data_IF_773096129700
#
_entry.id   IF_773096129700
#
_cell.length_a   1.000
_cell.length_b   1.000
_cell.length_c   1.000
_cell.angle_alpha   90.00
_cell.angle_beta   90.00
_cell.angle_gamma   90.00
#
_symmetry.space_group_name_H-M   'P 1'
#
loop_
_entity.id
_entity.type
_entity.pdbx_description
1 polymer ?
#
# COMPACT_ATOMS: atom_id res chain seq x y z
N UNK A 1 -45.79 28.48 -9.71
CA UNK A 1 -45.53 26.99 -8.94
C UNK A 1 -45.32 26.46 -10.07
N UNK A 2 -44.06 25.44 -10.32
CA UNK A 2 -43.10 25.18 -11.04
C UNK A 2 -42.70 23.86 -9.99
N UNK A 3 -43.91 22.89 -11.64
CA UNK A 3 -43.76 21.26 -11.16
C UNK A 3 -42.27 20.67 -11.58
N UNK A 4 -41.42 20.14 -10.77
CA UNK A 4 -40.01 19.86 -10.67
C UNK A 4 -40.01 18.38 -10.77
N UNK A 5 -40.15 18.02 -12.69
CA UNK A 5 -40.53 16.65 -12.90
C UNK A 5 -39.30 15.99 -12.40
N UNK A 6 -39.68 15.04 -11.37
CA UNK A 6 -38.77 13.95 -11.15
C UNK A 6 -38.53 13.24 -12.50
N UNK A 7 -36.82 13.18 -13.02
CA UNK A 7 -36.26 12.45 -14.15
C UNK A 7 -36.31 11.13 -13.57
N UNK A 8 -36.91 10.01 -14.41
CA UNK A 8 -36.69 8.86 -13.96
C UNK A 8 -35.26 8.51 -14.27
N UNK A 9 -34.64 7.95 -13.27
CA UNK A 9 -33.56 7.43 -13.17
C UNK A 9 -33.23 6.25 -14.10
N UNK A 10 -32.70 6.15 -15.54
CA UNK A 10 -32.82 5.27 -16.18
C UNK A 10 -31.63 4.16 -15.14
N UNK A 11 -32.35 3.15 -14.59
CA UNK A 11 -31.57 1.96 -13.94
C UNK A 11 -30.48 1.58 -15.48
N UNK A 12 -29.76 1.95 -15.52
CA UNK A 12 -28.31 1.15 -16.37
C UNK A 12 -28.69 -0.03 -16.24
N UNK A 13 -29.53 -0.90 -17.44
CA UNK A 13 -29.05 -2.68 -17.55
C UNK A 13 -27.85 -2.63 -17.36
N UNK A 14 -27.62 -3.41 -16.41
CA UNK A 14 -26.71 -4.17 -15.52
C UNK A 14 -25.53 -5.16 -16.67
N UNK A 15 -26.37 -5.57 -17.74
CA UNK A 15 -26.02 -6.52 -18.79
C UNK A 15 -25.03 -6.14 -19.37
N UNK A 16 -24.95 -4.96 -20.05
CA UNK A 16 -23.84 -4.58 -21.11
C UNK A 16 -22.96 -4.23 -20.82
N UNK A 17 -21.72 -4.20 -19.18
CA UNK A 17 -21.12 -3.79 -18.91
C UNK A 17 -20.34 -4.76 -19.14
N UNK A 18 -18.50 -4.56 -19.96
CA UNK A 18 -17.90 -5.70 -20.67
C UNK A 18 -17.46 -6.27 -19.24
N UNK A 19 -17.40 -7.72 -19.01
CA UNK A 19 -17.06 -8.67 -18.13
C UNK A 19 -15.50 -8.14 -17.07
N UNK A 20 -14.65 -7.47 -17.69
CA UNK A 20 -13.78 -6.60 -17.08
C UNK A 20 -13.83 -5.51 -16.34
N UNK A 21 -14.89 -4.63 -16.47
CA UNK A 21 -15.59 -3.50 -16.38
C UNK A 21 -16.52 -3.58 -15.02
N UNK A 22 -16.84 -4.62 -14.97
CA UNK A 22 -17.68 -5.19 -13.74
C UNK A 22 -16.68 -5.64 -12.44
N UNK A 23 -15.82 -6.36 -13.26
CA UNK A 23 -14.76 -7.08 -12.41
C UNK A 23 -14.25 -5.71 -11.40
N UNK A 24 -13.83 -4.63 -12.35
CA UNK A 24 -12.78 -4.20 -11.56
C UNK A 24 -13.10 -2.62 -10.67
N UNK A 25 -15.21 -2.31 -11.25
CA UNK A 25 -15.51 -1.92 -10.74
C UNK A 25 -16.60 -2.56 -9.37
N UNK A 26 -16.80 -3.71 -9.39
CA UNK A 26 -17.71 -4.71 -8.19
C UNK A 26 -16.75 -4.32 -6.88
N UNK A 27 -18.15 -3.80 -6.18
CA UNK A 27 -17.79 -3.54 -4.79
C UNK A 27 -17.04 -4.37 -3.95
N UNK A 28 -15.74 -4.15 -3.50
CA UNK A 28 -15.16 -4.93 -2.45
C UNK A 28 -16.28 -4.61 -0.98
N UNK A 29 -16.57 -5.80 -0.25
CA UNK A 29 -17.05 -6.29 1.02
C UNK A 29 -15.98 -5.22 1.69
N UNK A 30 -16.03 -4.33 2.36
CA UNK A 30 -14.94 -4.06 3.62
C UNK A 30 -16.05 -3.47 4.24
N UNK A 31 -15.33 -3.74 5.50
CA UNK A 31 -16.03 -4.01 7.31
C UNK A 31 -16.86 -2.35 7.32
N UNK A 32 -18.23 -2.35 7.74
CA UNK A 32 -19.17 -1.23 7.57
C UNK A 32 -18.54 -0.46 8.41
N UNK A 33 -17.83 -0.35 9.53
CA UNK A 33 -17.21 0.53 10.11
C UNK A 33 -15.96 -0.08 11.19
N UNK A 34 -15.06 0.31 10.46
CA UNK A 34 -13.67 0.36 10.73
C UNK A 34 -12.97 0.98 11.99
N UNK A 35 -11.93 0.47 12.87
CA UNK A 35 -11.68 1.70 13.88
C UNK A 35 -11.06 3.24 13.22
N UNK A 36 -10.45 2.67 11.87
CA UNK A 36 -10.13 3.93 11.03
C UNK A 36 -11.24 5.09 11.21
N UNK A 37 -12.41 4.46 10.70
CA UNK A 37 -13.35 5.55 10.13
C UNK A 37 -13.88 5.88 11.67
N UNK A 38 -13.84 5.54 12.96
CA UNK A 38 -14.41 6.41 14.29
C UNK A 38 -13.22 7.18 14.29
N UNK A 39 -12.27 6.77 14.09
CA UNK A 39 -10.97 8.38 14.46
C UNK A 39 -11.13 9.48 12.93
N UNK A 40 -11.24 9.16 11.91
CA UNK A 40 -11.49 10.10 11.13
C UNK A 40 -12.89 10.46 10.98
N UNK A 41 -13.96 10.26 12.01
CA UNK A 41 -15.03 10.77 11.93
C UNK A 41 -14.90 11.91 13.49
N UNK A 42 -14.28 11.32 14.50
CA UNK A 42 -13.81 12.21 15.29
C UNK A 42 -12.79 13.10 15.67
N UNK A 43 -12.15 13.18 13.99
CA UNK A 43 -10.99 13.90 14.09
C UNK A 43 -11.57 15.16 12.94
N UNK A 44 -12.58 14.60 12.38
CA UNK A 44 -12.95 16.16 11.77
C UNK A 44 -14.27 16.72 12.34
N UNK A 45 -15.36 15.95 13.35
CA UNK A 45 -16.14 16.60 13.86
C UNK A 45 -15.75 17.01 15.39
N UNK A 46 -14.76 16.71 16.05
CA UNK A 46 -14.04 17.46 17.14
C UNK A 46 -13.87 19.26 16.75
N UNK A 47 -12.53 19.66 16.10
CA UNK A 47 -12.67 20.85 15.61
C UNK A 47 -13.64 21.66 15.19
N UNK A 48 -14.88 20.80 14.41
CA UNK A 48 -15.72 21.47 13.90
C UNK A 48 -17.01 21.83 15.15
N UNK A 49 -17.05 20.98 16.39
CA UNK A 49 -17.92 20.95 17.22
C UNK A 49 -17.21 22.09 18.45
N UNK A 50 -15.73 22.12 18.69
CA UNK A 50 -14.94 22.96 19.47
C UNK A 50 -15.43 23.90 18.75
N UNK A 51 -15.28 24.57 17.70
CA UNK A 51 -15.13 25.81 16.54
C UNK A 51 -16.65 26.30 16.73
N UNK A 52 -17.84 25.56 17.28
CA UNK A 52 -19.45 26.05 17.16
C UNK A 52 -19.38 26.29 18.90
N UNK A 53 -18.86 25.73 19.74
CA UNK A 53 -18.89 25.77 21.03
C UNK A 53 -18.33 27.35 21.48
N UNK A 54 -17.24 27.32 20.99
CA UNK A 54 -16.26 28.66 20.88
C UNK A 54 -16.83 30.03 20.30
N UNK A 55 -18.28 29.91 19.80
CA UNK A 55 -18.40 30.70 18.72
C UNK A 55 -17.64 31.19 17.64
N UNK A 56 -16.55 30.46 17.59
CA UNK A 56 -15.90 30.83 15.55
C UNK A 56 -15.83 29.45 15.23
N UNK A 57 -17.05 29.63 14.76
CA UNK A 57 -17.32 28.40 13.72
C UNK A 57 -16.45 28.54 12.62
N UNK A 58 -16.05 29.37 11.52
CA UNK A 58 -15.01 29.64 10.55
C UNK A 58 -13.56 28.89 10.68
N UNK A 59 -13.60 28.71 12.23
CA UNK A 59 -11.91 28.95 12.65
C UNK A 59 -11.71 27.30 12.56
N UNK A 60 -13.11 26.32 12.99
CA UNK A 60 -13.18 25.33 13.66
C UNK A 60 -13.62 24.42 12.00
N UNK A 61 -13.89 24.96 11.02
CA UNK A 61 -14.34 24.49 9.95
C UNK A 61 -13.31 24.45 9.32
N UNK A 62 -12.02 25.15 9.02
CA UNK A 62 -10.69 25.34 8.41
C UNK A 62 -10.10 24.41 8.93
N UNK A 63 -10.45 24.45 10.51
CA UNK A 63 -9.59 23.47 11.04
C UNK A 63 -9.65 21.96 10.93
N UNK A 64 -11.22 22.08 10.98
CA UNK A 64 -11.77 20.42 10.36
C UNK A 64 -11.59 20.28 8.84
N UNK A 65 -11.43 20.91 7.59
CA UNK A 65 -11.16 20.82 6.27
C UNK A 65 -9.43 19.88 6.42
N UNK A 66 -8.78 20.94 7.10
CA UNK A 66 -7.39 20.89 7.08
C UNK A 66 -7.28 18.77 7.73
N UNK A 67 -8.14 18.83 8.81
CA UNK A 67 -8.72 17.14 9.33
C UNK A 67 -8.55 16.48 8.27
N UNK A 68 -9.71 16.76 7.66
CA UNK A 68 -10.32 15.97 6.29
C UNK A 68 -9.13 15.70 5.17
N UNK A 69 -8.41 16.60 4.67
CA UNK A 69 -7.61 16.30 4.05
C UNK A 69 -6.32 15.10 4.23
N UNK A 70 -5.72 15.47 5.92
CA UNK A 70 -5.11 14.17 6.12
C UNK A 70 -5.78 12.95 6.28
N UNK A 71 -7.11 12.84 6.44
CA UNK A 71 -7.95 11.74 6.32
C UNK A 71 -7.94 10.92 5.24
N UNK A 72 -8.38 11.99 4.10
CA UNK A 72 -7.92 11.39 2.99
C UNK A 72 -6.96 10.67 2.03
N UNK A 73 -5.92 11.17 2.84
CA UNK A 73 -4.29 10.80 2.56
C UNK A 73 -4.09 9.40 3.37
N UNK A 74 -4.85 9.37 4.14
CA UNK A 74 -4.46 8.27 5.19
C UNK A 74 -4.46 6.63 4.66
N UNK A 75 -3.96 6.22 3.42
CA UNK A 75 -4.20 5.42 2.85
C UNK A 75 -3.15 4.19 2.56
N UNK A 76 -1.32 4.72 2.91
CA UNK A 76 -0.81 4.27 3.11
C UNK A 76 -0.97 3.19 3.94
N UNK A 77 0.25 1.52 4.16
CA UNK A 77 -0.02 0.37 4.56
C UNK A 77 1.32 0.84 5.79
N UNK A 78 2.47 0.98 4.83
CA UNK A 78 3.59 1.41 5.35
C UNK A 78 3.89 2.54 6.22
N UNK A 79 4.48 2.45 7.87
CA UNK A 79 4.41 3.44 8.61
C UNK A 79 5.10 4.68 8.13
N UNK A 80 6.22 4.78 7.66
CA UNK A 80 7.36 5.78 7.20
C UNK A 80 6.83 6.34 6.25
N UNK A 81 6.19 5.62 5.44
CA UNK A 81 5.53 6.32 3.90
C UNK A 81 4.65 6.99 4.52
N UNK A 82 3.50 6.27 5.30
CA UNK A 82 2.43 7.54 5.86
C UNK A 82 2.29 8.43 6.41
N UNK A 83 3.33 8.96 6.87
CA UNK A 83 3.84 10.00 7.33
C UNK A 83 3.89 10.72 6.14
N UNK A 84 5.03 10.55 5.05
CA UNK A 84 5.33 11.37 3.91
C UNK A 84 4.30 11.82 2.82
N UNK A 85 3.38 10.64 2.74
CA UNK A 85 2.36 10.47 2.32
C UNK A 85 1.43 11.41 2.45
N UNK A 86 1.03 11.50 4.04
CA UNK A 86 0.16 12.52 4.86
C UNK A 86 0.43 14.03 4.67
N UNK A 87 1.75 14.28 5.20
CA UNK A 87 2.48 15.38 5.33
C UNK A 87 2.58 16.57 3.75
N UNK A 88 2.96 15.58 2.41
CA UNK A 88 3.30 16.05 1.61
C UNK A 88 2.22 17.02 0.65
N UNK A 89 0.75 16.41 0.84
CA UNK A 89 -0.56 16.60 0.69
C UNK A 89 -0.82 18.11 1.40
N UNK A 90 -0.12 17.89 2.75
CA UNK A 90 -0.94 18.94 3.58
C UNK A 90 0.19 20.57 3.46
N UNK A 91 1.29 20.16 2.86
CA UNK A 91 2.39 21.21 2.85
C UNK A 91 1.82 22.14 1.39
N UNK A 92 1.62 20.72 0.32
CA UNK A 92 0.94 21.30 -0.78
C UNK A 92 -0.36 22.34 -0.18
N UNK A 93 -1.17 21.80 0.25
CA UNK A 93 -2.42 22.43 0.61
C UNK A 93 -2.37 23.78 1.49
N UNK A 94 -1.48 23.89 1.90
CA UNK A 94 -0.86 25.13 2.42
C UNK A 94 -0.30 26.07 2.10
N UNK A 95 0.56 25.39 0.87
CA UNK A 95 1.20 26.09 -0.08
C UNK A 95 -0.22 26.96 -1.09
N UNK A 96 -0.91 25.83 -1.30
CA UNK A 96 -2.23 26.39 -2.42
C UNK A 96 -3.12 27.50 -1.74
N UNK A 97 -3.84 27.51 -0.43
CA UNK A 97 -3.97 28.13 0.40
C UNK A 97 -3.43 29.56 0.66
N UNK A 98 -2.02 29.55 0.73
CA UNK A 98 -1.48 31.19 1.02
C UNK A 98 -0.92 31.43 -0.28
N UNK A 99 -0.61 30.69 -1.18
CA UNK A 99 -0.50 31.57 -2.20
C UNK A 99 -1.89 32.46 -3.17
N UNK A 100 -2.79 31.93 -2.77
CA UNK A 100 -3.82 32.75 -3.05
C UNK A 100 -4.35 33.83 -2.23
N UNK A 101 -4.27 33.53 -0.89
CA UNK A 101 -4.75 34.51 -0.09
C UNK A 101 -3.38 35.89 -0.33
N UNK A 102 -2.19 35.45 -0.49
CA UNK A 102 -0.75 36.14 -1.39
C UNK A 102 -0.88 36.95 -2.80
N UNK A 103 -1.93 36.18 -3.24
CA UNK A 103 -2.03 37.12 -4.32
C UNK A 103 -3.15 37.56 -4.62
N UNK A 104 -4.40 37.58 -3.64
CA UNK A 104 -5.94 37.94 -3.43
C UNK A 104 -5.81 40.07 -3.88
N UNK A 105 -6.40 40.80 -4.48
CA UNK A 105 -6.45 41.86 -4.89
C UNK A 105 -5.11 42.50 -5.58
N UNK A 106 -4.24 41.42 -6.15
CA UNK A 106 -3.27 41.97 -7.22
C UNK A 106 -3.47 41.38 -8.72
N UNK A 107 -2.74 42.30 -9.11
CA UNK A 107 -3.12 42.09 -10.73
C UNK A 107 -2.50 40.98 -11.31
N UNK A 108 -1.69 39.34 -10.29
CA UNK A 108 -1.88 38.34 -10.71
C UNK A 108 -2.64 37.06 -9.96
N UNK A 109 -4.04 37.64 -9.85
CA UNK A 109 -4.81 37.05 -9.02
C UNK A 109 -5.96 35.85 -10.16
N UNK A 110 -5.67 36.60 -11.23
CA UNK A 110 -6.24 35.82 -12.50
C UNK A 110 -5.59 34.73 -13.06
N UNK A 111 -4.35 34.63 -12.71
CA UNK A 111 -3.14 33.66 -12.99
C UNK A 111 -3.13 32.80 -12.41
N UNK A 112 -3.15 32.78 -11.06
CA UNK A 112 -3.06 32.07 -10.08
C UNK A 112 -3.47 30.82 -10.01
N UNK A 113 -4.78 30.47 -10.27
CA UNK A 113 -5.46 29.12 -10.12
C UNK A 113 -4.91 28.23 -11.34
N UNK A 114 -4.99 29.08 -12.13
CA UNK A 114 -4.48 28.59 -13.78
C UNK A 114 -2.90 27.86 -13.83
N UNK A 115 -2.24 28.70 -13.02
CA UNK A 115 -1.01 28.48 -12.48
C UNK A 115 -0.69 26.94 -11.42
N UNK A 116 -1.18 27.18 -10.77
CA UNK A 116 -1.70 25.61 -9.64
C UNK A 116 -2.14 24.87 -10.63
N UNK A 117 -3.17 25.01 -11.31
CA UNK A 117 -3.58 23.88 -11.77
C UNK A 117 -2.71 23.32 -13.01
N UNK A 118 -1.77 24.03 -13.75
CA UNK A 118 -0.09 23.28 -14.27
C UNK A 118 0.46 23.05 -13.34
N UNK A 119 0.91 23.37 -12.06
CA UNK A 119 1.43 22.24 -11.12
C UNK A 119 0.84 21.62 -10.51
N UNK A 120 -0.20 21.41 -10.73
CA UNK A 120 -1.04 20.43 -9.91
C UNK A 120 -0.80 19.20 -11.03
N UNK A 121 -1.31 19.21 -12.20
CA UNK A 121 -0.99 18.78 -13.32
C UNK A 121 -0.04 17.71 -13.68
N UNK A 122 1.20 18.84 -13.05
CA UNK A 122 2.93 18.19 -12.68
C UNK A 122 3.05 17.21 -12.06
N UNK A 123 2.63 17.36 -10.98
CA UNK A 123 2.56 16.42 -9.82
C UNK A 123 1.63 15.18 -9.83
N UNK A 124 0.78 15.23 -10.59
CA UNK A 124 -0.12 14.11 -11.24
C UNK A 124 0.45 13.31 -11.86
N UNK A 125 1.08 13.96 -13.32
CA UNK A 125 2.21 13.05 -14.05
C UNK A 125 3.19 12.48 -13.22
N UNK A 126 3.79 12.52 -12.07
CA UNK A 126 5.20 11.92 -11.47
C UNK A 126 4.75 10.44 -11.24
N UNK A 127 3.26 10.88 -9.78
CA UNK A 127 3.13 9.68 -9.00
C UNK A 127 1.76 9.83 -8.93
N UNK A 128 0.92 8.61 -8.44
CA UNK A 128 -0.37 8.54 -7.82
C UNK A 128 -0.39 9.62 -6.57
N UNK A 129 0.53 9.42 -5.81
CA UNK A 129 0.44 10.14 -4.39
C UNK A 129 0.52 11.46 -4.50
N UNK A 130 1.43 11.85 -5.97
CA UNK A 130 1.23 13.36 -6.38
C UNK A 130 -0.33 13.59 -7.30
N UNK A 131 -1.19 13.29 -7.41
CA UNK A 131 -2.27 13.17 -7.91
C UNK A 131 -3.12 13.62 -6.71
N UNK A 132 -3.23 13.05 -5.68
CA UNK A 132 -4.37 13.38 -4.47
C UNK A 132 -3.55 14.70 -3.69
N UNK A 133 -2.07 14.89 -3.81
CA UNK A 133 -1.67 16.03 -3.17
C UNK A 133 -1.80 17.26 -4.17
N UNK A 134 -2.05 17.20 -5.67
CA UNK A 134 -2.82 18.15 -6.48
C UNK A 134 -3.83 18.45 -6.18
N UNK A 135 -4.88 17.26 -6.02
CA UNK A 135 -6.31 17.53 -5.80
C UNK A 135 -6.46 17.99 -4.59
N UNK A 136 -5.87 17.98 -3.75
CA UNK A 136 -5.28 19.02 -2.21
C UNK A 136 -5.36 20.23 -2.16
N UNK A 137 -3.93 20.64 -2.88
CA UNK A 137 -3.48 21.48 -3.24
C UNK A 137 -4.77 23.14 -4.09
N UNK A 138 -5.77 22.42 -5.29
CA UNK A 138 -6.50 22.69 -5.70
C UNK A 138 -7.38 23.09 -4.56
N UNK A 139 -7.90 22.25 -3.92
CA UNK A 139 -9.24 22.16 -3.40
C UNK A 139 -8.93 23.08 -2.42
N UNK A 140 -7.89 23.51 -1.82
CA UNK A 140 -7.29 24.28 0.03
C UNK A 140 -6.85 25.80 -0.43
N UNK A 141 -6.63 25.44 -1.94
CA UNK A 141 -6.63 27.10 -2.75
C UNK A 141 -7.91 27.56 -2.78
N UNK A 142 -8.80 27.03 -3.82
CA UNK A 142 -10.34 27.33 -3.50
C UNK A 142 -10.69 27.49 -2.69
N UNK A 143 -10.93 26.81 -1.45
CA UNK A 143 -11.20 26.76 -0.22
C UNK A 143 -11.06 28.08 0.57
N UNK A 144 -9.90 28.55 0.15
CA UNK A 144 -9.00 30.19 0.41
C UNK A 144 -9.52 31.31 0.14
N UNK A 145 -10.35 31.04 -1.13
CA UNK A 145 -10.75 32.24 -1.52
C UNK A 145 -11.82 32.19 -1.36
N UNK A 146 -12.67 31.54 -0.99
CA UNK A 146 -14.00 31.32 -0.91
C UNK A 146 -14.55 32.28 0.35
N UNK A 147 -13.41 31.40 1.67
CA UNK A 147 -13.47 31.81 3.13
C UNK A 147 -12.41 32.36 3.33
N UNK A 148 -13.14 33.87 3.29
CA UNK A 148 -12.30 35.18 3.50
C UNK A 148 -12.14 35.38 5.05
N UNK A 149 -11.34 34.60 5.97
CA UNK A 149 -11.34 35.10 7.33
C UNK A 149 -10.66 36.34 7.77
N UNK A 150 -11.12 37.02 8.40
CA UNK A 150 -10.71 38.00 9.09
C UNK A 150 -9.52 37.92 9.61
N UNK A 151 -8.40 38.67 9.65
CA UNK A 151 -6.74 38.86 10.06
C UNK A 151 -5.73 38.37 9.54
N UNK A 152 -4.52 38.09 9.99
CA UNK A 152 -3.72 37.95 9.16
C UNK A 152 -3.95 36.95 7.87
N UNK A 153 -2.94 37.04 6.64
CA UNK A 153 -2.94 36.12 5.95
C UNK A 153 -2.39 34.48 6.08
N UNK A 154 -1.81 34.36 7.14
CA UNK A 154 -1.58 33.56 7.66
C UNK A 154 -2.11 32.38 8.82
N UNK A 155 -3.51 33.03 9.06
CA UNK A 155 -3.91 32.32 9.69
C UNK A 155 -5.11 30.96 9.13
N UNK A 156 -5.32 31.50 8.02
CA UNK A 156 -6.03 30.29 7.91
C UNK A 156 -5.27 28.98 7.01
N UNK A 157 -4.24 29.44 6.34
CA UNK A 157 -3.55 27.88 5.77
C UNK A 157 -2.85 27.33 7.52
N UNK A 158 -2.44 27.97 8.55
CA UNK A 158 -2.39 27.88 9.75
C UNK A 158 -3.35 26.89 10.43
N UNK A 159 -4.20 27.37 10.23
CA UNK A 159 -5.39 26.22 11.02
C UNK A 159 -5.92 25.08 10.14
N UNK A 160 -5.50 25.13 8.95
CA UNK A 160 -5.65 24.29 7.76
C UNK A 160 -4.36 23.19 8.10
N UNK A 161 -3.72 23.63 8.46
CA UNK A 161 -2.05 22.56 8.83
C UNK A 161 -2.40 22.29 10.01
N UNK A 162 -2.77 22.91 11.00
CA UNK A 162 -2.97 22.43 12.60
C UNK A 162 -4.21 21.09 12.24
N UNK A 163 -5.20 21.51 11.92
CA UNK A 163 -6.23 20.00 11.64
C UNK A 163 -5.68 19.27 10.85
N UNK A 164 -4.58 19.19 9.79
CA UNK A 164 -3.96 17.52 9.32
C UNK A 164 -3.19 17.21 10.35
N UNK A 165 -2.18 17.94 11.02
CA UNK A 165 -1.11 17.73 11.51
C UNK A 165 -1.76 17.07 12.86
N UNK A 166 -2.70 17.42 13.35
CA UNK A 166 -3.14 16.63 14.27
C UNK A 166 -3.81 15.32 14.28
N UNK A 167 -4.20 14.91 12.69
CA UNK A 167 -4.31 13.96 12.25
C UNK A 167 -3.33 12.86 12.50
N UNK A 168 -1.88 13.67 11.52
CA UNK A 168 -0.74 12.82 11.32
C UNK A 168 -0.76 12.57 13.20
N UNK A 169 -0.86 13.36 13.68
CA UNK A 169 0.25 13.26 15.45
C UNK A 169 -1.06 12.05 16.01
N UNK A 170 -2.43 11.85 15.85
CA UNK A 170 -3.03 10.82 16.29
C UNK A 170 -2.54 9.71 15.38
N UNK A 171 -2.29 9.50 13.93
CA UNK A 171 -2.05 8.63 13.22
C UNK A 171 -0.65 7.75 13.52
N UNK A 172 0.27 8.67 14.15
CA UNK A 172 1.53 8.24 14.71
C UNK A 172 1.54 8.13 16.56
N UNK A 173 0.97 8.44 16.99
CA UNK A 173 0.19 8.06 18.49
C UNK A 173 0.29 6.76 18.33
N UNK A 174 -0.21 5.99 17.34
CA UNK A 174 -0.63 4.35 17.73
C UNK A 174 1.18 3.51 17.75
N UNK A 175 1.79 4.56 16.61
CA UNK A 175 3.31 3.92 16.80
C UNK A 175 3.91 2.86 17.39
N UNK A 176 3.74 3.45 18.97
CA UNK A 176 5.02 2.30 19.30
C UNK A 176 3.70 1.02 20.06
N UNK A 177 2.22 0.97 19.60
CA UNK A 177 1.71 -0.18 20.12
C UNK A 177 1.69 -0.80 18.82
N UNK A 178 1.72 -0.69 17.55
CA UNK A 178 1.40 -1.09 16.63
C UNK A 178 2.57 -1.42 15.21
N UNK A 179 3.69 -1.19 15.92
CA UNK A 179 5.03 -1.94 14.82
C UNK A 179 5.34 -3.21 14.53
N UNK A 180 5.28 -3.20 12.86
CA UNK A 180 5.18 -4.33 12.61
C UNK A 180 4.14 -5.20 11.99
N UNK A 181 3.14 -4.22 12.71
CA UNK A 181 1.66 -5.47 12.53
C UNK A 181 0.96 -5.38 11.08
N UNK A 182 0.77 -4.18 10.38
CA UNK A 182 0.59 -3.91 9.19
C UNK A 182 1.42 -5.28 8.31
N UNK A 183 2.41 -5.34 8.63
CA UNK A 183 3.57 -6.14 7.90
C UNK A 183 3.25 -7.20 8.15
N UNK A 184 3.33 -8.01 9.22
CA UNK A 184 2.62 -9.20 9.98
C UNK A 184 1.35 -9.52 8.85
N UNK A 185 0.39 -8.79 9.40
CA UNK A 185 -0.97 -9.07 8.73
C UNK A 185 -0.95 -9.32 7.14
N UNK A 186 -0.11 -8.71 6.50
CA UNK A 186 0.33 -8.43 4.75
C UNK A 186 1.37 -9.96 4.57
N UNK A 187 1.92 -10.55 5.56
CA UNK A 187 2.80 -11.34 5.41
C UNK A 187 2.04 -12.99 5.79
N UNK A 188 0.77 -12.64 6.72
CA UNK A 188 -0.36 -13.36 7.34
C UNK A 188 -1.21 -13.32 5.96
N UNK A 189 -1.88 -12.61 5.40
CA UNK A 189 -2.40 -12.40 4.01
C UNK A 189 -2.02 -13.22 3.08
N UNK A 190 -0.74 -13.17 2.82
CA UNK A 190 0.34 -13.83 1.42
C UNK A 190 -0.16 -15.67 2.02
N UNK A 191 0.46 -15.92 2.88
CA UNK A 191 0.29 -17.17 3.35
C UNK A 191 -1.27 -17.67 3.67
N UNK A 192 -2.10 -17.26 3.73
CA UNK A 192 -3.54 -17.71 4.00
C UNK A 192 -3.85 -17.88 2.48
N UNK A 193 -3.51 -16.85 1.32
CA UNK A 193 -3.84 -16.71 0.03
C UNK A 193 -2.84 -18.24 -0.56
N UNK A 194 -2.12 -18.48 0.07
CA UNK A 194 -1.23 -20.10 -0.64
C UNK A 194 -1.90 -20.93 0.09
N UNK A 195 -2.41 -21.13 0.98
CA UNK A 195 -3.46 -22.20 1.80
C UNK A 195 -4.80 -22.29 0.93
N UNK A 196 -5.11 -20.95 0.27
CA UNK A 196 -6.61 -21.04 -0.19
C UNK A 196 -6.50 -21.55 -1.74
N UNK A 197 -5.00 -21.24 -2.61
CA UNK A 197 -4.94 -21.75 -3.93
C UNK A 197 -4.83 -22.48 -3.99
N UNK A 198 -4.32 -23.76 -3.09
CA UNK A 198 -4.06 -25.30 -2.39
C UNK A 198 -5.28 -26.13 -2.86
N UNK A 199 -6.20 -25.23 -2.21
CA UNK A 199 -7.71 -25.84 -2.34
C UNK A 199 -8.16 -26.87 -3.28
N UNK A 200 -8.86 -28.04 -3.12
CA UNK A 200 -9.11 -28.66 -4.58
C UNK A 200 -9.98 -28.31 -5.51
N UNK A 201 -10.50 -27.28 -4.87
CA UNK A 201 -11.82 -26.29 -6.52
C UNK A 201 -10.55 -25.34 -6.97
N UNK A 202 -9.54 -25.55 -6.59
CA UNK A 202 -8.33 -24.08 -7.59
C UNK A 202 -8.64 -24.17 -9.01
N UNK A 203 -9.21 -25.07 -9.74
CA UNK A 203 -9.42 -25.34 -11.26
C UNK A 203 -9.78 -24.26 -11.51
N UNK A 204 -11.33 -23.72 -10.62
CA UNK A 204 -12.57 -23.08 -11.36
C UNK A 204 -12.43 -21.49 -11.28
N UNK A 205 -13.12 -21.00 -11.58
CA UNK A 205 -13.45 -19.05 -11.45
C UNK A 205 -13.09 -18.84 -10.18
N UNK A 206 -13.91 -19.47 -9.23
CA UNK A 206 -13.21 -18.94 -7.51
C UNK A 206 -11.61 -19.29 -7.56
N UNK A 207 -10.81 -20.65 -7.91
CA UNK A 207 -9.53 -20.43 -7.77
C UNK A 207 -9.13 -19.28 -8.62
N UNK A 208 -9.26 -18.87 -9.54
CA UNK A 208 -8.81 -17.59 -10.20
C UNK A 208 -8.92 -16.50 -9.41
N UNK A 209 -10.11 -16.01 -8.86
CA UNK A 209 -10.20 -15.31 -7.82
C UNK A 209 -9.35 -15.16 -6.75
N UNK A 210 -9.13 -16.66 -5.94
CA UNK A 210 -8.25 -16.69 -4.78
C UNK A 210 -6.71 -16.18 -5.59
N UNK A 211 -6.79 -16.95 -7.12
CA UNK A 211 -5.34 -16.78 -7.17
C UNK A 211 -4.75 -15.02 -7.30
N UNK A 212 -6.23 -14.36 -7.85
CA UNK A 212 -5.69 -12.72 -8.29
C UNK A 212 -5.66 -12.26 -6.44
N UNK A 213 -6.65 -12.54 -5.88
CA UNK A 213 -6.30 -12.09 -4.26
C UNK A 213 -5.07 -12.39 -3.79
N UNK A 214 -4.17 -13.41 -4.61
CA UNK A 214 -2.90 -13.89 -3.92
C UNK A 214 -1.54 -12.71 -4.46
N UNK A 215 -1.77 -12.74 -5.77
CA UNK A 215 -1.18 -11.67 -6.59
C UNK A 215 -1.11 -10.28 -5.85
N UNK A 216 -2.43 -9.61 -5.67
CA UNK A 216 -2.93 -8.64 -4.98
C UNK A 216 -2.09 -8.22 -3.56
N UNK A 217 -2.09 -9.43 -2.89
CA UNK A 217 -1.58 -9.60 -1.54
C UNK A 217 0.05 -9.15 -1.71
N UNK A 218 0.83 -9.70 -2.70
CA UNK A 218 2.22 -10.03 -3.20
C UNK A 218 2.58 -9.22 -3.47
N UNK A 219 2.04 -8.05 -4.27
CA UNK A 219 2.23 -6.83 -4.91
C UNK A 219 2.32 -6.20 -4.14
N UNK A 220 1.19 -5.79 -2.66
CA UNK A 220 1.09 -4.51 -2.14
C UNK A 220 2.43 -5.48 -0.78
N UNK A 221 3.01 -6.18 -0.65
CA UNK A 221 4.26 -7.03 0.05
C UNK A 221 5.75 -5.98 -0.51
N UNK A 222 5.78 -6.38 -1.88
CA UNK A 222 6.93 -6.03 -2.59
C UNK A 222 6.65 -4.52 -2.27
N UNK A 223 5.36 -4.06 -2.94
CA UNK A 223 5.62 -2.00 -2.79
C UNK A 223 5.69 -1.76 -1.25
N UNK A 224 5.40 -2.38 -0.24
CA UNK A 224 5.77 -2.22 1.14
C UNK A 224 7.07 -2.26 1.65
N UNK A 225 7.84 -3.67 0.84
CA UNK A 225 9.08 -3.66 1.09
C UNK A 225 9.99 -2.93 0.73
N UNK A 226 10.02 -2.50 -0.96
CA UNK A 226 10.84 -1.85 -1.64
C UNK A 226 10.51 -0.37 -1.18
N UNK A 227 9.10 0.41 -0.79
CA UNK A 227 8.96 1.48 -0.64
C UNK A 227 9.19 1.99 0.65
N UNK A 228 8.75 1.06 1.55
CA UNK A 228 8.22 1.16 3.16
C UNK A 228 9.70 0.39 3.79
N UNK A 229 10.41 0.27 3.54
CA UNK A 229 12.08 -0.43 3.82
C UNK A 229 11.87 -1.41 5.22
N UNK A 230 10.37 -2.75 5.08
CA UNK A 230 10.26 -3.20 5.78
C UNK A 230 11.09 -4.45 6.04
N UNK A 231 12.07 -4.54 6.93
CA UNK A 231 13.34 -5.54 6.78
C UNK A 231 12.27 -6.95 7.18
N UNK A 232 10.94 -6.47 7.83
CA UNK A 232 10.66 -7.88 8.26
C UNK A 232 10.21 -8.43 6.65
N UNK A 233 9.78 -7.50 5.81
CA UNK A 233 9.10 -8.17 4.53
C UNK A 233 10.06 -8.40 3.59
N UNK A 234 11.00 -7.39 3.68
CA UNK A 234 12.15 -7.82 2.54
C UNK A 234 12.88 -9.50 2.91
N UNK A 235 13.08 -9.77 4.18
CA UNK A 235 13.82 -10.82 4.75
C UNK A 235 12.37 -12.25 4.12
N UNK A 236 11.50 -11.89 4.19
CA UNK A 236 10.44 -13.21 3.78
C UNK A 236 9.68 -13.40 2.38
N UNK A 237 10.30 -12.10 1.49
CA UNK A 237 9.36 -11.57 0.44
C UNK A 237 9.87 -12.82 -0.35
N UNK A 238 11.15 -13.15 -0.75
CA UNK A 238 11.90 -14.37 -1.49
C UNK A 238 11.24 -15.95 -1.53
N UNK A 239 11.23 -15.88 -0.43
CA UNK A 239 10.82 -17.67 0.41
C UNK A 239 8.96 -17.22 -0.01
N UNK A 240 8.62 -16.33 0.17
CA UNK A 240 6.66 -16.48 -0.38
C UNK A 240 6.44 -15.65 -1.40
N UNK A 241 7.52 -15.39 -2.73
CA UNK A 241 7.28 -15.40 -3.98
C UNK A 241 7.23 -17.18 -4.66
N UNK A 242 8.82 -17.84 -4.03
CA UNK A 242 8.66 -19.20 -4.46
C UNK A 242 7.66 -19.61 -4.07
N UNK A 243 7.07 -19.53 -2.70
CA UNK A 243 5.74 -20.20 -2.17
C UNK A 243 4.47 -19.92 -2.84
N UNK A 244 4.61 -18.76 -3.53
CA UNK A 244 3.14 -18.40 -4.03
C UNK A 244 3.51 -18.80 -5.35
N UNK A 245 4.38 -19.08 -6.00
CA UNK A 245 4.78 -19.52 -7.77
C UNK A 245 3.90 -20.46 -7.45
N UNK A 246 4.93 -21.60 -6.83
CA UNK A 246 4.35 -23.17 -6.67
C UNK A 246 2.93 -23.32 -6.23
N UNK A 247 2.50 -22.77 -5.47
CA UNK A 247 1.04 -22.89 -4.68
C UNK A 247 0.18 -22.65 -6.08
N UNK A 248 0.40 -21.54 -6.66
CA UNK A 248 -0.17 -21.05 -8.33
C UNK A 248 -0.53 -22.35 -8.82
N UNK A 249 0.84 -22.12 -9.19
CA UNK A 249 1.16 -23.42 -10.03
C UNK A 249 1.02 -24.71 -10.54
N UNK A 250 0.38 -25.37 -8.98
CA UNK A 250 -0.15 -26.86 -8.40
C UNK A 250 -1.88 -26.39 -8.38
N UNK A 251 -2.27 -25.14 -8.00
CA UNK A 251 -3.58 -24.75 -7.81
C UNK A 251 -4.12 -24.67 -9.50
N UNK A 252 -3.45 -23.66 -10.08
CA UNK A 252 -4.26 -24.16 -11.55
C UNK A 252 -3.99 -25.23 -12.22
N UNK A 253 -2.76 -26.19 -12.05
CA UNK A 253 -3.05 -27.22 -12.90
C UNK A 253 -3.76 -28.61 -11.84
N UNK A 254 -4.87 -28.04 -10.66
CA UNK A 254 -5.28 -29.05 -9.99
C UNK A 254 -4.70 -29.98 -9.42
N UNK A 255 -3.62 -30.06 -8.83
CA UNK A 255 -2.65 -30.90 -8.51
C UNK A 255 -3.06 -31.27 -7.50
N UNK A 256 -3.28 -32.32 -6.64
CA UNK A 256 -3.29 -32.57 -4.93
C UNK A 256 -2.35 -32.22 -4.09
N UNK A 257 -2.55 -31.52 -3.24
CA UNK A 257 -2.18 -31.02 -1.98
C UNK A 257 -2.30 -31.71 -0.61
N UNK A 258 -1.14 -32.29 0.12
CA UNK A 258 -1.66 -32.31 1.76
C UNK A 258 -2.84 -31.59 2.59
N UNK A 259 -3.33 -31.63 2.98
CA UNK A 259 -4.69 -31.20 3.52
C UNK A 259 -3.80 -30.72 5.42
N UNK A 260 -2.56 -30.88 5.15
CA UNK A 260 -2.02 -31.01 6.06
C UNK A 260 -0.92 -29.85 6.25
N UNK A 261 -0.51 -29.80 5.44
CA UNK A 261 0.57 -28.76 4.42
C UNK A 261 -0.16 -27.22 4.49
N UNK A 262 -1.30 -27.18 3.85
CA UNK A 262 -2.98 -26.21 3.59
C UNK A 262 -3.33 -25.79 5.55
N UNK A 263 -3.08 -26.71 6.33
CA UNK A 263 -3.31 -26.74 7.45
C UNK A 263 -2.45 -25.88 8.32
N UNK A 264 -0.95 -26.27 8.18
CA UNK A 264 -0.01 -25.42 8.26
C UNK A 264 0.39 -23.97 8.23
N UNK A 265 -0.05 -23.51 7.00
CA UNK A 265 0.32 -22.31 6.36
C UNK A 265 -1.16 -21.39 6.98
N UNK A 266 -2.14 -22.08 7.31
CA UNK A 266 -2.92 -21.04 8.26
C UNK A 266 -2.25 -20.75 9.32
N UNK A 267 -2.18 -21.78 10.17
CA UNK A 267 -1.50 -21.86 11.75
C UNK A 267 -0.28 -20.83 11.40
N UNK A 268 0.79 -21.11 10.27
CA UNK A 268 1.09 -19.83 10.47
C UNK A 268 0.93 -18.31 10.55
N UNK A 269 0.53 -18.84 9.55
CA UNK A 269 -0.05 -16.93 9.21
C UNK A 269 -0.63 -16.26 10.53
N UNK A 270 -1.78 -17.55 11.00
CA UNK A 270 -2.68 -17.17 12.32
C UNK A 270 -1.26 -16.33 13.24
N UNK A 271 -0.26 -17.05 13.57
CA UNK A 271 1.07 -17.12 14.29
C UNK A 271 1.74 -15.85 14.04
N UNK A 272 1.63 -15.63 12.78
CA UNK A 272 2.72 -14.66 11.89
C UNK A 272 1.58 -13.04 12.62
N UNK A 273 0.13 -13.38 12.37
CA UNK A 273 -0.33 -11.96 13.08
C UNK A 273 -0.41 -11.70 14.39
N UNK A 274 -0.78 -12.55 14.83
CA UNK A 274 -0.51 -12.60 16.30
C UNK A 274 1.03 -12.35 17.13
N UNK A 275 1.53 -12.41 16.15
CA UNK A 275 3.20 -12.01 16.61
C UNK A 275 4.02 -13.12 17.71
N UNK A 276 3.71 -14.62 17.40
CA UNK A 276 3.86 -15.16 17.96
C UNK A 276 4.92 -16.16 16.97
N UNK A 277 6.30 -16.81 17.88
CA UNK A 277 6.98 -17.55 17.10
C UNK A 277 7.05 -18.57 16.07
N UNK A 278 7.66 -18.98 14.94
CA UNK A 278 6.96 -19.87 14.27
C UNK A 278 6.35 -21.15 14.75
N UNK A 279 5.98 -21.98 14.44
CA UNK A 279 5.82 -23.87 15.07
C UNK A 279 7.56 -24.14 14.91
N UNK A 280 7.65 -25.36 15.96
CA UNK A 280 8.82 -25.85 15.80
C UNK A 280 9.11 -26.84 15.60
N UNK A 281 7.13 -27.98 15.10
CA UNK A 281 7.30 -29.09 14.72
C UNK A 281 7.53 -29.08 13.05
N UNK A 282 8.29 -30.24 12.75
CA UNK A 282 8.36 -30.47 11.23
C UNK A 282 7.59 -29.96 10.00
N UNK A 283 7.69 -29.57 8.98
CA UNK A 283 7.17 -29.19 8.12
C UNK A 283 6.59 -30.83 7.43
N UNK A 284 5.20 -30.91 7.59
CA UNK A 284 4.57 -32.08 6.80
C UNK A 284 5.11 -32.20 5.35
N UNK A 285 5.80 -33.33 5.28
CA UNK A 285 6.23 -34.47 4.12
C UNK A 285 5.27 -34.76 3.49
N UNK A 286 4.45 -34.19 2.28
CA UNK A 286 3.52 -35.33 1.24
C UNK A 286 3.80 -36.46 0.57
N UNK A 287 3.01 -37.28 0.21
CA UNK A 287 3.79 -38.30 -0.41
C UNK A 287 4.53 -37.94 -1.83
N UNK A 288 4.39 -36.66 -2.30
CA UNK A 288 4.97 -36.52 -3.89
C UNK A 288 6.11 -35.61 -3.57
N UNK A 289 7.05 -35.24 -4.53
CA UNK A 289 7.95 -34.43 -4.94
C UNK A 289 7.22 -32.67 -5.25
N UNK A 290 6.15 -32.60 -4.91
CA UNK A 290 5.53 -31.12 -5.15
C UNK A 290 5.22 -31.04 -3.61
N UNK A 291 4.84 -31.81 -2.62
CA UNK A 291 4.34 -31.58 -1.40
C UNK A 291 5.63 -30.88 -0.65
N UNK A 292 6.82 -31.74 -0.93
CA UNK A 292 8.19 -31.92 -0.87
C UNK A 292 8.96 -30.27 -1.21
N UNK A 293 8.56 -29.83 -2.46
CA UNK A 293 9.05 -28.16 -2.77
C UNK A 293 7.94 -27.49 -2.20
N UNK A 294 7.03 -27.69 -1.92
CA UNK A 294 6.01 -26.71 -1.03
C UNK A 294 6.69 -26.27 0.20
N UNK A 295 6.68 -27.66 1.02
CA UNK A 295 7.23 -27.58 2.25
C UNK A 295 8.58 -26.92 2.56
N UNK A 296 9.54 -26.98 1.20
CA UNK A 296 10.19 -26.33 1.34
C UNK A 296 9.85 -24.69 0.72
N UNK A 297 9.61 -24.22 -0.16
CA UNK A 297 8.99 -23.08 0.11
C UNK A 297 8.55 -22.27 1.11
N UNK A 298 7.70 -23.29 1.46
CA UNK A 298 6.93 -22.65 3.05
C UNK A 298 7.85 -22.50 3.78
N UNK A 299 8.86 -23.31 4.40
CA UNK A 299 9.68 -22.89 5.28
C UNK A 299 10.67 -21.58 5.14
N UNK A 300 11.10 -21.88 3.85
CA UNK A 300 12.27 -20.58 3.48
C UNK A 300 11.31 -19.70 3.28
N UNK A 301 9.90 -19.14 3.39
CA UNK A 301 9.31 -18.32 3.69
C UNK A 301 8.25 -17.71 4.63
N UNK A 302 8.26 -18.80 5.99
CA UNK A 302 9.11 -18.46 7.31
C UNK A 302 9.84 -18.15 8.15
N UNK A 303 10.84 -19.09 7.76
CA UNK A 303 12.62 -18.75 8.69
C UNK A 303 13.04 -18.55 7.80
N UNK A 304 13.16 -17.14 6.89
CA UNK A 304 14.05 -16.93 5.88
C UNK A 304 15.62 -17.53 6.32
N UNK A 305 16.29 -17.60 5.60
CA UNK A 305 17.46 -18.18 5.85
C UNK A 305 18.51 -16.97 6.18
N UNK A 306 19.37 -16.71 7.06
CA UNK A 306 20.16 -15.77 7.39
C UNK A 306 20.41 -15.15 5.80
N UNK A 307 20.77 -13.87 5.45
CA UNK A 307 20.88 -13.53 4.05
C UNK A 307 22.30 -14.02 4.10
N UNK A 308 22.67 -14.69 3.17
CA UNK A 308 24.16 -15.17 2.71
C UNK A 308 25.30 -13.55 3.48
N UNK A 309 25.75 -14.08 4.79
CA UNK A 309 26.54 -13.08 4.96
C UNK A 309 27.80 -12.45 3.52
N UNK A 310 28.07 -11.41 3.85
CA UNK A 310 29.19 -10.82 3.08
C UNK A 310 30.01 -11.73 2.69
N UNK A 311 30.34 -12.38 1.20
CA UNK A 311 31.27 -13.80 1.06
C UNK A 311 32.55 -12.97 1.69
N UNK A 312 33.61 -13.67 2.74
CA UNK A 312 34.41 -12.98 3.17
C UNK A 312 35.34 -12.94 1.85
N UNK A 313 35.67 -11.77 1.97
CA UNK A 313 36.28 -10.81 0.03
C UNK A 313 37.42 -12.04 0.14
N UNK A 314 37.98 -12.39 -0.85
CA UNK A 314 39.27 -13.03 -1.32
C UNK A 314 40.67 -12.64 0.03
N UNK A 315 40.89 -13.09 0.51
CA UNK A 315 41.84 -13.17 2.12
C UNK A 315 42.70 -12.40 1.02
N UNK A 316 42.96 -11.41 1.17
CA UNK A 316 44.61 -10.60 0.56
C UNK A 316 45.92 -11.74 1.12
N UNK A 317 45.92 -12.30 0.68
CA UNK A 317 47.23 -13.20 1.25
C UNK A 317 47.52 -14.20 0.13
N UNK A 318 46.76 -14.74 -0.76
CA UNK A 318 47.22 -15.46 -1.89
C UNK A 318 47.76 -14.49 -3.12
N UNK A 319 49.27 -13.96 -3.02
CA UNK A 319 49.75 -13.50 -4.11
C UNK A 319 51.16 -15.07 -4.28
N UNK A 320 50.83 -15.57 -5.31
CA UNK A 320 52.19 -16.18 -6.10
C UNK A 320 51.64 -17.18 -6.06
N UNK A 321 51.54 -18.36 -7.11
CA UNK A 321 52.41 -18.20 -8.23
C UNK A 321 51.48 -18.12 -9.44
N UNK A 322 51.87 -17.20 -10.57
CA UNK A 322 51.37 -17.67 -12.44
C UNK A 322 52.42 -18.77 -12.51
N UNK A 323 51.65 -19.47 -13.74
CA UNK A 323 52.14 -19.89 -14.64
C UNK A 323 50.81 -20.01 -15.74
N UNK A 324 50.39 -19.06 -16.66
CA UNK A 324 51.80 -19.18 -17.76
C UNK A 324 50.50 -19.20 -19.03
N UNK A 325 50.03 -17.88 -19.45
CA UNK A 325 49.20 -18.41 -20.69
C UNK A 325 49.88 -18.64 -21.72
N UNK A 326 49.74 -19.66 -22.06
CA UNK A 326 50.05 -20.47 -23.33
C UNK A 326 49.35 -20.55 -24.15
N UNK A 327 49.20 -19.38 -25.51
CA UNK A 327 49.11 -19.17 -26.69
C UNK A 327 49.36 -20.91 -27.15
N UNK A 328 48.24 -21.96 -27.45
CA UNK A 328 48.26 -23.49 -28.09
C UNK A 328 47.09 -22.48 -29.45
N UNK A 329 47.21 -22.36 -30.64
CA UNK A 329 46.51 -22.76 -31.41
C UNK A 329 46.73 -23.93 -32.36
N UNK A 330 45.42 -24.14 -32.81
CA UNK A 330 45.77 -25.38 -34.04
C UNK A 330 45.44 -27.06 -34.06
N UNK A 331 44.83 -27.79 -34.69
CA UNK A 331 44.42 -28.66 -34.90
C UNK A 331 43.69 -29.75 -34.14
N UNK A 332 42.76 -30.79 -34.28
CA UNK A 332 42.03 -30.62 -35.63
C UNK A 332 41.58 -32.45 -35.97
N UNK A 333 40.77 -32.94 -36.19
CA UNK A 333 40.03 -34.53 -36.68
C UNK A 333 40.50 -35.79 -36.01
N UNK A 334 39.30 -36.80 -36.15
CA UNK A 334 39.44 -37.96 -36.14
C UNK A 334 38.79 -38.24 -34.66
N UNK A 335 37.25 -38.48 -34.48
CA UNK A 335 36.80 -39.65 -35.66
C UNK A 335 36.72 -41.22 -35.11
N UNK A 336 35.74 -41.91 -34.46
CA UNK A 336 35.83 -43.36 -34.15
C UNK A 336 36.27 -44.13 -33.37
N UNK A 337 35.62 -44.92 -32.61
CA UNK A 337 35.58 -46.26 -31.77
C UNK A 337 34.61 -46.57 -30.84
#
# INVERSE_FOLDING_TARGET
>A
MSTLRHGRHRTLRSGSLLRWVRQTCAPRRRPAVSAAAWRSLLAVTAPAGAGLLLGRPAEGVMVALGALSAVLTDVATAYRHRAVTMLLPQLLGMAGAFATLAAEGGPAAPYLLPGLGVVAGVLACLSPEGSLGAMILLMDAQVALDLPLPGPLWRPPALMLLGGLSVVALALAGRPFFRGRAERALLAQCLTGCAAVLEPDAAGPAGTARRRGLHDALERARHTGAVGGSALLARHLPGLLALAETACSAGARALPSDGALRGRLRAEAERVAANRPPLDAPWPSGPGPLDARLARAARAAIVPGRPPGPRPGPRPGCRRCGAGYGYGAGCGSGRAG
#
